data_IF_391214653547
#
_entry.id   IF_391214653547
#
_cell.length_a   1.000
_cell.length_b   1.000
_cell.length_c   1.000
_cell.angle_alpha   90.00
_cell.angle_beta   90.00
_cell.angle_gamma   90.00
#
_symmetry.space_group_name_H-M   'P 1'
#
loop_
_entity.id
_entity.type
_entity.pdbx_description
1 polymer ?
#
# COMPACT_ATOMS: atom_id res chain seq x y z
N UNK A 1 -13.00 3.94 17.81
CA UNK A 1 -11.88 2.95 17.38
C UNK A 1 -10.70 2.87 18.97
N UNK A 2 -10.95 4.15 19.74
CA UNK A 2 -10.27 4.10 21.37
C UNK A 2 -10.75 3.41 22.30
N UNK A 3 -11.87 2.49 21.56
CA UNK A 3 -12.69 1.98 22.76
C UNK A 3 -11.99 0.20 23.17
N UNK A 4 -11.32 -0.45 22.14
CA UNK A 4 -10.70 -1.90 22.34
C UNK A 4 -9.13 -1.43 22.36
N UNK A 5 -8.89 -0.51 22.40
CA UNK A 5 -7.15 -0.61 22.55
C UNK A 5 -6.98 0.41 24.33
N UNK A 6 -5.55 0.16 24.94
CA UNK A 6 -5.41 0.53 26.29
C UNK A 6 -4.99 2.28 25.38
N UNK A 7 -5.70 3.23 26.56
CA UNK A 7 -5.15 4.46 26.57
C UNK A 7 -4.05 4.95 26.29
N UNK A 8 -3.26 3.96 27.11
CA UNK A 8 -1.94 4.07 26.85
C UNK A 8 -0.64 3.56 25.75
N UNK A 9 -1.50 2.83 24.89
CA UNK A 9 -1.19 1.98 24.10
C UNK A 9 -0.77 2.80 22.80
N UNK A 10 0.38 2.37 22.12
CA UNK A 10 0.91 3.19 20.95
C UNK A 10 -0.17 2.65 19.95
N UNK A 11 -1.64 3.71 18.90
CA UNK A 11 -1.87 2.86 17.77
C UNK A 11 -1.32 3.11 16.26
N UNK A 12 -1.74 2.64 15.51
CA UNK A 12 -1.51 2.77 14.36
C UNK A 12 -2.90 2.42 13.52
N UNK A 13 -3.02 3.64 12.61
CA UNK A 13 -4.06 3.40 11.43
C UNK A 13 -3.35 3.29 10.71
N UNK A 14 -3.84 2.20 9.58
CA UNK A 14 -3.42 1.91 8.20
C UNK A 14 -4.42 2.13 7.64
N UNK A 15 -3.91 2.87 6.35
CA UNK A 15 -4.83 3.87 5.65
C UNK A 15 -4.42 3.36 3.94
N UNK A 16 -5.44 2.67 3.12
CA UNK A 16 -5.01 2.72 1.51
C UNK A 16 -4.55 3.56 1.46
N UNK A 17 -3.76 3.87 0.10
CA UNK A 17 -3.49 4.37 -1.01
C UNK A 17 -3.72 4.47 -2.51
N UNK A 18 -4.68 4.56 -2.80
CA UNK A 18 -4.74 4.31 -4.37
C UNK A 18 -4.26 5.16 -5.18
N UNK A 19 -2.65 4.89 -4.54
CA UNK A 19 -1.31 6.20 -5.20
C UNK A 19 -0.65 5.73 -6.27
N UNK A 20 -0.73 4.87 -6.95
CA UNK A 20 0.52 4.52 -7.93
C UNK A 20 -0.26 4.27 -9.06
N UNK A 21 -1.89 4.38 -9.61
CA UNK A 21 -2.37 4.58 -11.04
C UNK A 21 -1.55 5.66 -12.18
N UNK A 22 -1.41 6.89 -11.57
CA UNK A 22 -0.90 7.94 -12.34
C UNK A 22 0.42 8.57 -11.63
N UNK A 23 1.20 7.62 -10.80
CA UNK A 23 2.54 8.61 -10.30
C UNK A 23 3.35 8.49 -11.33
N UNK A 24 4.22 9.86 -11.80
CA UNK A 24 5.27 9.60 -12.81
C UNK A 24 6.86 9.03 -11.81
N UNK A 25 7.64 9.10 -12.42
CA UNK A 25 9.13 8.32 -12.32
C UNK A 25 9.85 9.50 -11.24
N UNK A 26 9.54 10.48 -11.04
CA UNK A 26 9.79 11.70 -10.05
C UNK A 26 9.27 11.74 -8.77
N UNK A 27 7.62 11.41 -9.00
CA UNK A 27 6.82 11.16 -7.86
C UNK A 27 7.29 9.92 -6.81
N UNK A 28 7.86 8.64 -7.67
CA UNK A 28 8.48 7.37 -7.10
C UNK A 28 9.62 8.03 -6.33
N UNK A 29 10.15 8.79 -6.66
CA UNK A 29 11.95 8.78 -6.46
C UNK A 29 11.94 9.83 -5.31
N UNK A 30 11.20 11.07 -5.19
CA UNK A 30 11.16 12.48 -4.48
C UNK A 30 10.47 12.54 -3.69
N UNK A 31 9.56 11.71 -3.55
CA UNK A 31 8.66 11.08 -2.56
C UNK A 31 7.88 12.66 -2.20
N UNK A 32 7.14 13.12 -3.40
CA UNK A 32 6.71 14.67 -3.15
C UNK A 32 5.02 14.32 -3.02
N UNK A 33 4.64 13.76 -1.63
CA UNK A 33 3.27 13.26 -1.72
C UNK A 33 2.38 14.42 -1.28
N UNK A 34 1.57 14.79 -1.31
CA UNK A 34 0.32 15.00 -0.54
C UNK A 34 -1.07 14.16 -0.47
N UNK A 35 -0.79 13.51 0.76
CA UNK A 35 -1.94 12.43 1.22
C UNK A 35 -3.10 12.26 1.36
N UNK A 36 -3.25 13.83 1.34
CA UNK A 36 -4.94 14.23 1.99
C UNK A 36 -5.93 14.83 0.70
N UNK A 37 -4.70 14.67 -0.32
CA UNK A 37 -5.78 15.23 -2.22
C UNK A 37 -5.87 13.43 -2.93
N UNK A 38 -4.83 12.31 -2.51
CA UNK A 38 -5.21 10.86 -2.54
C UNK A 38 -5.86 10.11 -1.82
N UNK A 39 -6.45 11.13 -0.96
CA UNK A 39 -7.29 9.71 0.47
C UNK A 39 -8.61 10.90 0.57
N UNK A 40 -9.00 11.41 0.04
CA UNK A 40 -10.10 12.68 -0.10
C UNK A 40 -11.65 12.08 1.01
N UNK A 41 -11.76 10.49 1.15
CA UNK A 41 -12.70 9.93 2.31
C UNK A 41 -12.24 10.20 2.94
N UNK A 42 -10.79 9.88 2.94
CA UNK A 42 -10.31 9.21 4.55
C UNK A 42 -9.67 10.60 5.74
N UNK A 43 -9.47 11.77 4.71
CA UNK A 43 -8.88 12.84 5.14
C UNK A 43 -9.61 13.15 6.83
N UNK A 44 -10.63 13.12 6.98
CA UNK A 44 -11.67 13.20 8.67
C UNK A 44 -10.87 11.94 9.53
N UNK A 45 -10.91 10.87 9.24
CA UNK A 45 -10.32 10.06 9.77
C UNK A 45 -8.76 9.92 10.13
N UNK A 46 -8.07 10.72 9.25
CA UNK A 46 -6.69 10.47 9.38
C UNK A 46 -6.27 11.71 9.83
N UNK A 47 -6.84 12.99 10.21
CA UNK A 47 -7.03 14.24 10.99
C UNK A 47 -7.28 13.69 12.53
N UNK A 48 -8.07 12.98 12.66
CA UNK A 48 -8.86 12.50 13.47
C UNK A 48 -7.42 12.06 14.23
N UNK A 49 -7.43 10.69 13.73
CA UNK A 49 -5.90 9.72 13.77
C UNK A 49 -4.96 10.56 14.89
N UNK A 50 -4.64 11.32 14.08
CA UNK A 50 -3.40 12.23 14.02
C UNK A 50 -3.17 12.99 15.21
N UNK A 51 -4.87 13.93 15.16
CA UNK A 51 -5.07 14.59 16.66
C UNK A 51 -5.09 13.39 17.90
N UNK A 52 -5.32 12.09 17.83
CA UNK A 52 -5.41 11.51 18.91
C UNK A 52 -3.83 10.60 19.31
N UNK A 53 -2.85 11.31 18.15
CA UNK A 53 -1.51 10.75 18.10
C UNK A 53 -1.31 9.31 17.96
N UNK A 54 -1.94 9.14 16.91
CA UNK A 54 -2.08 7.85 16.29
C UNK A 54 -0.57 7.65 15.61
N UNK A 55 -0.13 6.66 15.01
CA UNK A 55 0.69 6.37 13.66
C UNK A 55 -0.29 6.08 12.37
N UNK A 56 -0.09 7.06 11.47
CA UNK A 56 -0.18 6.41 10.45
C UNK A 56 0.26 5.71 9.12
N UNK A 57 0.46 4.40 9.04
CA UNK A 57 0.90 3.52 7.68
C UNK A 57 0.15 3.68 6.57
N UNK A 58 0.73 4.42 5.41
CA UNK A 58 -0.03 4.01 4.06
C UNK A 58 1.00 3.26 3.37
N UNK A 59 -0.19 2.48 3.46
CA UNK A 59 0.01 0.99 2.33
C UNK A 59 -0.37 1.07 0.65
N UNK A 60 0.42 0.87 -0.11
CA UNK A 60 -0.41 0.67 -1.60
C UNK A 60 -1.54 -0.08 -1.49
N UNK A 61 -2.29 -0.31 -2.79
CA UNK A 61 -3.62 -0.64 -3.28
C UNK A 61 -3.26 -2.21 -3.04
N UNK A 62 -2.06 -2.55 -3.84
CA UNK A 62 -2.15 -4.06 -3.79
C UNK A 62 -0.92 -4.57 -2.61
N UNK A 63 -1.06 -4.91 -1.89
CA UNK A 63 -0.43 -5.88 -0.38
C UNK A 63 -0.17 -7.30 -1.06
N UNK A 64 0.77 -7.80 -1.41
CA UNK A 64 0.85 -9.15 -1.78
C UNK A 64 1.53 -9.88 -0.63
N UNK A 65 1.65 -11.38 -0.94
CA UNK A 65 2.28 -12.53 -0.11
C UNK A 65 0.93 -12.81 0.98
N UNK A 66 1.36 -14.18 1.89
CA UNK A 66 0.43 -14.73 2.36
C UNK A 66 -0.59 -15.48 1.91
N UNK A 67 -1.31 -16.43 2.42
CA UNK A 67 -2.37 -17.41 1.91
C UNK A 67 -3.33 -16.59 1.74
N UNK A 68 -4.52 -15.21 2.14
CA UNK A 68 -5.17 -14.33 1.39
C UNK A 68 -5.12 -13.10 0.94
N UNK A 69 -4.04 -13.60 0.22
CA UNK A 69 -3.42 -12.71 -0.72
C UNK A 69 -4.24 -12.28 -2.04
N UNK A 70 -4.90 -10.81 -2.15
CA UNK A 70 -5.85 -10.50 -3.31
C UNK A 70 -5.51 -10.54 -4.37
N UNK A 71 -4.37 -10.24 -4.65
CA UNK A 71 -3.87 -10.78 -5.85
C UNK A 71 -4.18 -12.31 -6.35
N UNK A 72 -3.42 -13.37 -5.39
CA UNK A 72 -3.62 -14.64 -5.74
C UNK A 72 -5.26 -15.31 -6.03
N UNK A 73 -6.03 -14.64 -4.95
CA UNK A 73 -7.59 -14.75 -4.87
C UNK A 73 -8.18 -14.31 -6.53
N UNK A 74 -7.65 -12.68 -6.77
CA UNK A 74 -8.29 -12.15 -8.29
C UNK A 74 -7.94 -13.06 -9.61
N UNK A 75 -6.41 -13.70 -9.52
CA UNK A 75 -6.13 -14.59 -10.51
C UNK A 75 -7.02 -15.78 -10.84
N UNK A 76 -6.68 -16.64 -9.14
CA UNK A 76 -7.31 -17.57 -8.98
C UNK A 76 -9.10 -17.85 -9.82
N UNK A 77 -9.54 -16.06 -9.53
CA UNK A 77 -11.25 -16.36 -9.85
C UNK A 77 -11.02 -15.87 -11.38
N UNK A 78 -9.57 -15.89 -11.70
CA UNK A 78 -10.02 -15.17 -13.49
C UNK A 78 -9.04 -16.41 -13.94
N UNK A 79 -8.62 -17.82 -13.57
CA UNK A 79 -8.04 -18.66 -14.15
C UNK A 79 -8.00 -19.12 -15.47
N UNK A 80 -9.20 -18.72 -15.63
CA UNK A 80 -9.72 -18.88 -17.43
C UNK A 80 -10.21 -17.64 -18.26
N UNK A 81 -9.63 -16.44 -17.90
CA UNK A 81 -9.92 -15.39 -18.60
C UNK A 81 -8.75 -14.37 -18.96
N UNK A 82 -8.78 -14.20 -20.26
CA UNK A 82 -7.67 -13.26 -20.22
C UNK A 82 -7.76 -11.46 -19.38
N UNK A 83 -6.57 -11.58 -19.05
CA UNK A 83 -6.69 -10.64 -17.97
C UNK A 83 -6.46 -9.11 -19.06
N UNK A 84 -7.41 -8.74 -19.60
CA UNK A 84 -7.28 -7.06 -20.37
C UNK A 84 -6.85 -6.09 -19.50
N UNK A 85 -5.54 -6.09 -19.85
CA UNK A 85 -4.97 -4.77 -19.68
C UNK A 85 -5.39 -3.10 -20.31
N UNK A 86 -5.92 -2.47 -19.98
CA UNK A 86 -6.30 -1.34 -20.68
C UNK A 86 -5.02 -0.88 -21.14
N UNK A 87 -4.63 -0.31 -21.92
CA UNK A 87 -3.79 0.38 -22.83
C UNK A 87 -4.30 1.80 -23.34
N UNK A 88 -3.72 2.93 -23.23
CA UNK A 88 -2.29 3.22 -22.47
C UNK A 88 -2.38 3.52 -21.45
N UNK A 89 -1.72 2.33 -19.90
CA UNK A 89 -1.95 2.60 -19.07
C UNK A 89 0.20 3.23 -18.15
N UNK A 90 -0.17 4.26 -17.94
CA UNK A 90 1.32 5.21 -18.36
C UNK A 90 1.83 5.61 -17.21
N UNK A 91 0.64 4.91 -15.42
CA UNK A 91 1.51 5.25 -14.05
C UNK A 91 2.24 4.26 -13.38
N UNK A 92 3.09 4.27 -12.82
CA UNK A 92 3.81 3.27 -12.20
C UNK A 92 2.89 2.88 -10.51
N UNK A 93 2.42 1.41 -10.81
CA UNK A 93 2.48 1.13 -9.48
C UNK A 93 3.48 0.63 -8.13
N UNK A 94 3.19 1.33 -6.85
CA UNK A 94 4.04 0.42 -6.06
C UNK A 94 3.43 -0.55 -5.35
N UNK A 95 3.96 -1.82 -5.12
CA UNK A 95 3.60 -2.86 -4.14
C UNK A 95 4.23 -2.66 -2.47
N UNK A 96 3.82 -3.68 -2.15
CA UNK A 96 4.46 -4.05 -0.76
C UNK A 96 4.27 -5.38 -0.16
N UNK A 97 5.26 -6.02 -0.14
CA UNK A 97 5.10 -7.75 0.79
C UNK A 97 3.93 -7.47 2.18
N UNK A 98 3.00 -8.26 2.56
CA UNK A 98 2.79 -8.63 3.95
C UNK A 98 3.56 -8.89 5.30
N UNK A 99 5.06 -9.29 4.85
CA UNK A 99 5.90 -9.25 5.74
C UNK A 99 6.32 -7.95 6.08
N UNK A 100 6.88 -7.28 5.14
CA UNK A 100 7.08 -6.26 5.24
C UNK A 100 6.28 -4.86 6.04
N UNK A 101 5.04 -5.05 6.34
CA UNK A 101 4.38 -4.26 6.55
C UNK A 101 4.34 -4.49 8.18
N UNK A 102 4.09 -6.05 8.30
CA UNK A 102 4.33 -6.67 9.62
C UNK A 102 5.26 -6.07 10.07
N UNK A 103 6.31 -6.68 9.81
CA UNK A 103 7.86 -6.21 10.31
C UNK A 103 7.75 -4.63 10.50
N UNK A 104 7.23 -3.57 9.52
CA UNK A 104 7.33 -2.37 9.61
C UNK A 104 6.11 -1.60 11.20
N UNK A 105 5.61 -2.54 11.53
CA UNK A 105 4.23 -2.08 12.10
C UNK A 105 5.46 -2.92 13.77
N UNK A 106 5.88 -3.71 13.74
CA UNK A 106 6.57 -4.31 14.89
C UNK A 106 7.87 -3.42 15.06
N UNK A 107 8.56 -2.92 13.73
CA UNK A 107 9.36 -1.63 14.55
C UNK A 107 8.53 -0.60 14.70
N UNK A 108 7.97 -0.03 14.84
CA UNK A 108 7.06 1.23 15.12
C UNK A 108 6.39 0.63 16.51
N UNK A 109 5.82 0.07 17.29
CA UNK A 109 5.65 -0.18 18.57
C UNK A 109 6.58 -0.60 19.33
N UNK A 110 8.26 -1.11 18.58
CA UNK A 110 9.11 -1.07 19.69
C UNK A 110 10.12 0.20 19.37
N UNK A 111 9.91 0.89 18.44
CA UNK A 111 10.77 2.16 18.15
C UNK A 111 9.93 3.23 19.09
N UNK A 112 9.93 3.77 20.16
CA UNK A 112 8.80 4.63 20.76
C UNK A 112 9.57 6.01 20.29
N UNK A 113 10.83 6.73 20.17
CA UNK A 113 11.40 7.66 19.94
C UNK A 113 11.19 8.41 18.90
N UNK A 114 10.20 7.55 17.77
CA UNK A 114 9.70 8.10 16.50
C UNK A 114 8.89 9.55 16.87
N UNK A 115 9.51 10.47 16.32
CA UNK A 115 8.41 11.88 16.31
C UNK A 115 7.79 11.94 15.51
N UNK A 116 8.31 11.24 13.91
CA UNK A 116 7.45 11.29 12.74
C UNK A 116 5.65 10.15 12.83
N UNK A 117 5.01 11.15 13.11
CA UNK A 117 3.35 9.85 12.64
C UNK A 117 2.65 9.19 11.82
N UNK A 118 3.42 9.70 10.78
CA UNK A 118 3.25 9.40 9.07
C UNK A 118 4.22 9.02 8.58
N UNK A 119 3.82 7.66 7.82
CA UNK A 119 4.55 6.35 7.52
C UNK A 119 4.34 5.63 6.06
N UNK A 120 5.01 5.35 5.13
CA UNK A 120 4.67 5.12 3.93
C UNK A 120 5.53 4.00 4.12
N UNK A 121 4.93 3.08 3.29
CA UNK A 121 5.84 1.53 3.23
C UNK A 121 5.29 0.95 1.68
N UNK A 122 6.27 0.91 0.90
CA UNK A 122 6.13 0.45 -0.47
C UNK A 122 7.83 -0.35 -1.21
N UNK A 123 7.96 -0.98 -2.10
CA UNK A 123 9.00 -0.98 -2.33
C UNK A 123 9.20 0.14 -3.32
N UNK A 124 10.84 -0.01 -3.48
CA UNK A 124 11.41 1.25 -3.83
C UNK A 124 11.31 1.21 -5.20
N UNK A 125 10.74 0.14 -6.17
CA UNK A 125 10.76 -0.34 -7.40
C UNK A 125 8.89 -0.20 -7.44
N UNK A 126 8.65 0.94 -8.43
CA UNK A 126 7.23 0.77 -8.97
C UNK A 126 7.31 0.14 -10.68
N UNK A 127 6.01 -0.41 -11.12
CA UNK A 127 6.00 -1.44 -12.16
C UNK A 127 4.61 -0.14 -12.82
N UNK A 128 4.92 -0.09 -14.20
CA UNK A 128 3.45 -0.08 -15.51
C UNK A 128 2.74 -1.34 -14.87
N UNK A 129 1.30 -0.99 -15.61
CA UNK A 129 0.21 -2.18 -15.70
C UNK A 129 1.34 -3.62 -16.15
N UNK A 130 1.79 -2.98 -17.56
CA UNK A 130 1.98 -3.40 -18.56
C UNK A 130 3.18 -4.37 -17.66
N UNK A 131 4.33 -3.80 -17.27
CA UNK A 131 5.53 -3.99 -16.67
C UNK A 131 5.03 -5.27 -15.15
N UNK A 132 3.78 -5.15 -14.99
CA UNK A 132 3.51 -5.97 -13.85
C UNK A 132 2.92 -7.18 -14.46
N UNK A 133 2.02 -6.99 -15.25
CA UNK A 133 1.39 -8.27 -15.77
C UNK A 133 2.57 -8.88 -16.55
N UNK A 134 3.49 -8.56 -17.35
CA UNK A 134 5.06 -9.22 -17.51
C UNK A 134 5.78 -9.76 -16.60
N UNK A 135 5.76 -9.17 -15.46
CA UNK A 135 6.48 -9.94 -14.27
C UNK A 135 5.31 -10.84 -13.81
N UNK A 136 4.39 -10.86 -13.77
CA UNK A 136 3.74 -12.14 -13.54
C UNK A 136 3.62 -13.62 -14.31
N UNK A 137 3.68 -12.99 -15.37
CA UNK A 137 4.05 -14.12 -16.43
C UNK A 137 5.35 -14.93 -16.01
N UNK A 138 5.93 -13.98 -16.45
CA UNK A 138 7.80 -14.23 -15.94
C UNK A 138 8.09 -15.32 -15.12
N UNK A 139 7.54 -15.05 -13.57
CA UNK A 139 7.23 -15.82 -12.34
C UNK A 139 6.51 -16.63 -12.38
N UNK A 140 5.52 -17.21 -13.82
CA UNK A 140 4.33 -18.25 -13.85
C UNK A 140 3.08 -17.95 -12.98
N UNK A 141 3.14 -16.67 -11.96
CA UNK A 141 1.91 -16.59 -11.13
C UNK A 141 0.69 -16.69 -12.23
N UNK A 142 0.54 -16.09 -13.71
CA UNK A 142 0.17 -16.28 -14.52
C UNK A 142 0.41 -17.21 -15.87
N UNK A 143 -0.35 -17.69 -16.66
CA UNK A 143 0.00 -18.14 -18.24
C UNK A 143 -0.18 -17.04 -19.47
N UNK A 144 0.34 -17.20 -20.30
CA UNK A 144 0.10 -16.06 -21.72
C UNK A 144 -1.00 -17.17 -22.57
#
# INVERSE_FOLDING_TARGET
MNRFASRKSLKIHTSGVWLFGYANKKDLVEFNFKPFDSVKLDVETLEKALSDNWHIVYCPSIIYGGESCQLKRIIAEKSNSAIEVAIPSKGYNQYVHVLDVANYYLFLTQNTTLTERQHFIAETKGYTPEQFASLLVTHGVVQQ
#
